data_IF_288128787272
#
_entry.id   IF_288128787272
#
_cell.length_a   1.000
_cell.length_b   1.000
_cell.length_c   1.000
_cell.angle_alpha   90.00
_cell.angle_beta   90.00
_cell.angle_gamma   90.00
#
_symmetry.space_group_name_H-M   'P 1'
#
loop_
_entity.id
_entity.type
_entity.pdbx_description
1 polymer ?
#
# COMPACT_ATOMS: atom_id res chain seq x y z
N UNK A 1 -7.74 17.13 -17.58
CA UNK A 1 -8.15 15.87 -17.41
C UNK A 1 -7.93 16.22 -15.14
N UNK A 2 -8.73 15.77 -14.36
CA UNK A 2 -8.84 15.29 -13.11
C UNK A 2 -8.59 14.67 -12.02
N UNK A 3 -7.87 14.69 -11.03
CA UNK A 3 -7.67 13.42 -10.02
C UNK A 3 -9.24 13.22 -9.95
N UNK A 4 -9.55 11.60 -9.75
CA UNK A 4 -10.57 11.35 -9.32
C UNK A 4 -10.29 10.26 -7.65
N UNK A 5 -11.30 10.43 -7.20
CA UNK A 5 -11.56 10.18 -5.69
C UNK A 5 -12.53 8.66 -6.35
N UNK A 6 -11.75 7.74 -5.04
CA UNK A 6 -12.25 6.13 -5.50
C UNK A 6 -12.14 5.72 -3.72
N UNK A 7 -12.78 4.43 -3.72
CA UNK A 7 -12.60 3.95 -2.40
C UNK A 7 -12.08 3.06 -2.94
N UNK A 8 -11.21 2.03 -1.78
CA UNK A 8 -10.58 0.84 -2.35
C UNK A 8 -11.46 -0.50 -2.63
N UNK A 9 -11.46 -1.16 -4.22
CA UNK A 9 -11.92 -1.84 -4.77
C UNK A 9 -12.26 -3.18 -3.88
N UNK A 10 -12.31 -3.21 -2.69
CA UNK A 10 -12.07 -4.94 -2.23
C UNK A 10 -13.43 -5.33 -2.29
N UNK A 11 -14.55 -4.56 -2.73
CA UNK A 11 -16.05 -4.89 -2.78
C UNK A 11 -16.11 -5.78 -3.88
N UNK A 12 -15.10 -6.08 -4.89
CA UNK A 12 -15.25 -6.74 -5.85
C UNK A 12 -14.37 -8.14 -5.57
N UNK A 13 -13.83 -8.41 -4.24
CA UNK A 13 -13.32 -9.43 -3.92
C UNK A 13 -14.49 -10.22 -3.43
N UNK A 14 -15.01 -11.62 -4.01
CA UNK A 14 -15.71 -12.47 -3.63
C UNK A 14 -15.75 -12.76 -2.31
N UNK A 15 -17.21 -12.80 -1.74
CA UNK A 15 -17.05 -13.76 -0.47
C UNK A 15 -16.42 -15.19 -0.22
N UNK A 16 -15.76 -15.27 0.70
CA UNK A 16 -14.69 -16.44 0.93
C UNK A 16 -15.91 -17.39 1.56
N UNK A 17 -16.23 -18.18 1.07
CA UNK A 17 -17.32 -19.58 1.71
C UNK A 17 -17.05 -19.50 3.43
N UNK A 18 -17.87 -19.43 4.48
CA UNK A 18 -17.89 -19.52 5.51
C UNK A 18 -17.43 -20.60 6.08
N UNK A 19 -16.01 -20.87 6.64
CA UNK A 19 -15.54 -22.39 7.27
C UNK A 19 -15.51 -21.56 8.85
N UNK A 20 -16.50 -22.30 9.40
CA UNK A 20 -16.90 -21.50 10.40
C UNK A 20 -16.87 -20.33 11.28
N UNK A 21 -17.17 -20.43 12.70
CA UNK A 21 -17.26 -19.06 13.29
C UNK A 21 -16.24 -18.70 14.15
N UNK A 22 -15.09 -18.43 13.99
CA UNK A 22 -14.52 -18.58 14.96
C UNK A 22 -14.21 -16.78 15.18
N UNK A 23 -14.05 -16.14 16.39
CA UNK A 23 -14.24 -14.54 17.25
C UNK A 23 -12.65 -14.88 17.03
N UNK A 24 -12.11 -14.52 16.25
CA UNK A 24 -10.31 -13.68 16.79
C UNK A 24 -10.43 -12.16 16.68
N UNK A 25 -9.81 -11.66 17.65
CA UNK A 25 -9.26 -10.38 17.40
C UNK A 25 -7.50 -10.33 17.16
N UNK A 26 -7.21 -9.32 15.73
CA UNK A 26 -6.05 -9.60 15.58
C UNK A 26 -5.32 -8.23 15.79
N UNK A 27 -4.30 -8.35 16.43
CA UNK A 27 -3.23 -6.94 16.74
C UNK A 27 -2.23 -6.95 15.84
N UNK A 28 -1.87 -5.90 14.72
CA UNK A 28 -0.77 -5.58 13.69
C UNK A 28 0.04 -4.89 14.95
N UNK A 29 1.22 -4.95 14.97
CA UNK A 29 2.40 -4.40 15.70
C UNK A 29 3.05 -3.84 14.66
N UNK A 30 3.73 -2.92 15.54
CA UNK A 30 4.35 -1.88 14.00
C UNK A 30 6.22 -1.96 14.73
N UNK A 31 6.65 -1.52 13.67
CA UNK A 31 8.21 -1.60 13.71
C UNK A 31 8.76 -0.64 14.29
N UNK A 32 9.16 0.26 15.45
CA UNK A 32 9.93 1.50 15.78
C UNK A 32 10.84 1.53 16.22
N UNK A 33 11.34 0.38 16.27
CA UNK A 33 13.12 -0.06 16.87
C UNK A 33 13.98 0.97 16.68
N UNK A 34 14.21 1.72 15.47
CA UNK A 34 15.12 2.80 15.42
C UNK A 34 14.62 4.11 14.84
N UNK A 35 13.21 4.36 14.91
CA UNK A 35 13.09 5.88 15.15
C UNK A 35 13.34 6.83 16.29
N UNK A 36 14.39 7.69 16.31
CA UNK A 36 14.79 8.29 17.16
C UNK A 36 14.34 8.83 18.29
N UNK A 37 12.97 9.66 17.25
CA UNK A 37 12.25 10.73 18.17
C UNK A 37 10.78 9.82 18.92
N UNK A 38 10.77 8.29 19.13
CA UNK A 38 10.11 7.48 20.03
C UNK A 38 10.87 6.95 20.72
N UNK A 39 10.06 7.26 22.05
CA UNK A 39 10.66 6.84 23.32
C UNK A 39 9.98 5.17 23.58
N UNK A 40 11.18 4.56 23.20
CA UNK A 40 10.84 2.67 23.24
C UNK A 40 10.25 2.55 24.36
N UNK A 41 10.55 3.10 25.50
CA UNK A 41 10.26 2.21 26.69
C UNK A 41 8.82 2.86 27.01
N UNK A 42 8.65 4.04 26.51
CA UNK A 42 6.91 4.43 26.98
C UNK A 42 6.30 4.06 26.05
N UNK A 43 6.71 3.23 25.02
CA UNK A 43 5.53 2.80 23.27
C UNK A 43 5.58 1.16 24.32
N UNK A 44 6.16 0.34 24.78
CA UNK A 44 6.08 -0.91 25.06
C UNK A 44 5.01 -0.55 26.23
N UNK A 45 5.16 0.02 27.33
CA UNK A 45 4.29 0.38 28.35
C UNK A 45 2.66 1.06 27.96
N UNK A 46 2.64 1.92 27.03
CA UNK A 46 1.82 2.21 26.49
C UNK A 46 0.56 1.62 25.75
N UNK A 47 1.65 0.03 24.93
CA UNK A 47 1.02 -1.05 23.98
C UNK A 47 0.56 -1.82 25.03
N UNK A 48 1.36 -2.45 25.79
CA UNK A 48 0.99 -3.11 27.11
C UNK A 48 -0.60 -2.82 27.67
N UNK A 49 -0.84 -1.58 28.06
CA UNK A 49 -1.91 -0.92 27.72
C UNK A 49 -3.20 -1.14 27.27
N UNK A 50 -2.91 -0.75 25.56
CA UNK A 50 -3.88 -1.24 24.61
C UNK A 50 -3.62 -2.83 24.79
N UNK A 51 -2.85 -3.84 24.88
CA UNK A 51 -3.42 -5.44 24.73
C UNK A 51 -3.98 -5.75 25.88
N UNK A 52 -4.27 -5.28 27.12
CA UNK A 52 -4.24 -5.02 28.38
C UNK A 52 -6.16 -4.83 28.16
N UNK A 53 -6.46 -3.52 27.14
CA UNK A 53 -7.56 -3.28 26.93
C UNK A 53 -8.29 -4.00 25.67
N UNK A 54 -7.25 -4.99 24.72
CA UNK A 54 -8.21 -6.01 24.20
C UNK A 54 -8.68 -7.30 25.05
N UNK A 55 -7.64 -7.80 26.01
CA UNK A 55 -7.80 -8.87 26.97
C UNK A 55 -9.28 -8.52 27.43
N UNK A 56 -9.65 -7.19 28.17
CA UNK A 56 -10.97 -7.18 29.00
C UNK A 56 -11.78 -7.14 27.95
N UNK A 57 -11.93 -6.50 26.58
CA UNK A 57 -12.65 -6.23 25.87
C UNK A 57 -13.39 -7.29 24.79
N UNK A 58 -12.55 -8.35 24.39
CA UNK A 58 -12.75 -9.09 23.96
C UNK A 58 -12.72 -10.44 24.77
N UNK A 59 -12.80 -10.74 25.50
CA UNK A 59 -12.85 -11.68 26.38
C UNK A 59 -13.75 -12.81 25.74
N UNK A 60 -13.45 -13.89 25.87
CA UNK A 60 -13.27 -15.43 24.60
C UNK A 60 -13.59 -15.42 23.06
N UNK A 61 -12.78 -14.15 22.65
CA UNK A 61 -12.04 -14.29 21.33
C UNK A 61 -11.02 -15.05 21.56
N UNK A 62 -10.17 -15.22 20.37
CA UNK A 62 -9.08 -16.04 20.03
C UNK A 62 -8.33 -14.48 19.54
N UNK A 63 -7.55 -14.36 20.50
CA UNK A 63 -6.30 -12.94 20.45
C UNK A 63 -4.93 -13.72 19.50
N UNK A 64 -4.64 -13.08 18.72
CA UNK A 64 -3.91 -13.39 17.55
C UNK A 64 -2.69 -11.89 17.77
N UNK A 65 -1.23 -12.14 17.91
CA UNK A 65 -0.63 -10.75 17.91
C UNK A 65 0.10 -11.34 16.20
N UNK A 66 0.27 -10.11 15.51
CA UNK A 66 1.20 -10.33 14.47
C UNK A 66 1.70 -9.09 14.69
N UNK A 67 3.93 -9.73 14.33
CA UNK A 67 4.58 -8.20 14.75
C UNK A 67 4.97 -7.85 13.27
N UNK A 68 5.00 -7.08 12.93
CA UNK A 68 5.92 -6.05 12.58
C UNK A 68 6.59 -7.05 11.08
N UNK A 69 6.87 -7.07 9.99
CA UNK A 69 7.37 -8.14 9.26
C UNK A 69 9.21 -7.77 9.30
N UNK A 70 9.70 -6.46 9.82
CA UNK A 70 10.94 -6.37 9.95
C UNK A 70 11.25 -5.93 11.46
N UNK A 71 9.91 -6.21 12.73
CA UNK A 71 10.57 -6.77 13.95
C UNK A 71 11.33 -8.18 14.33
N UNK A 72 11.88 -7.45 15.22
CA UNK A 72 13.12 -8.81 15.65
C UNK A 72 12.62 -8.84 17.36
N UNK A 73 12.49 -8.32 17.60
CA UNK A 73 12.34 -7.75 19.33
C UNK A 73 11.17 -6.98 20.51
N UNK A 74 10.75 -6.50 19.55
CA UNK A 74 9.60 -5.74 20.39
C UNK A 74 8.46 -6.36 20.56
N UNK A 75 8.27 -7.25 19.82
CA UNK A 75 7.57 -9.36 20.73
C UNK A 75 7.76 -9.38 21.75
N UNK A 76 9.16 -9.30 22.07
CA UNK A 76 9.90 -10.34 23.52
C UNK A 76 9.44 -9.43 24.65
N UNK A 77 9.52 -8.15 24.37
CA UNK A 77 8.99 -7.12 25.33
C UNK A 77 7.46 -6.72 25.69
N UNK A 78 6.88 -6.87 25.25
CA UNK A 78 5.30 -7.20 25.09
C UNK A 78 4.67 -8.15 26.03
N UNK A 79 3.66 -7.74 26.88
CA UNK A 79 3.04 -8.66 27.56
C UNK A 79 2.02 -9.36 26.31
N UNK A 80 2.24 -10.90 25.82
CA UNK A 80 1.80 -11.35 25.00
C UNK A 80 0.95 -12.12 25.87
N UNK A 81 0.81 -12.28 26.63
CA UNK A 81 0.10 -13.57 27.99
C UNK A 81 -1.28 -13.78 26.81
N UNK A 82 -1.77 -14.76 26.64
CA UNK A 82 -3.43 -14.74 26.21
C UNK A 82 -2.95 -14.84 24.18
N UNK A 83 -1.65 -14.22 23.76
CA UNK A 83 -2.37 -14.11 22.49
C UNK A 83 -1.24 -14.86 21.60
N UNK A 84 -1.86 -15.88 20.96
CA UNK A 84 -1.17 -16.34 19.95
C UNK A 84 -0.39 -15.46 19.13
N UNK A 85 0.94 -15.50 19.13
CA UNK A 85 2.13 -14.71 18.11
C UNK A 85 1.92 -15.65 16.81
N UNK A 86 1.71 -14.75 15.81
CA UNK A 86 1.62 -15.44 14.46
C UNK A 86 2.75 -14.61 13.62
N UNK A 87 3.79 -15.14 13.64
CA UNK A 87 5.14 -14.52 12.73
C UNK A 87 5.13 -15.52 11.56
N UNK A 88 4.76 -15.07 10.19
CA UNK A 88 5.00 -15.03 8.82
C UNK A 88 5.13 -14.33 8.17
N UNK A 89 6.05 -14.61 6.75
CA UNK A 89 6.50 -12.89 6.24
C UNK A 89 4.64 -13.48 5.11
N UNK A 90 3.60 -13.82 5.48
CA UNK A 90 2.73 -13.02 4.74
C UNK A 90 1.53 -11.69 5.26
N UNK A 91 1.60 -10.85 4.00
CA UNK A 91 1.18 -9.71 4.27
C UNK A 91 0.04 -9.25 4.74
N UNK A 92 -0.10 -8.30 5.65
CA UNK A 92 -1.43 -8.14 6.88
C UNK A 92 -2.85 -8.26 5.54
N UNK A 93 -2.73 -7.72 4.76
CA UNK A 93 -4.11 -7.80 3.60
C UNK A 93 -4.69 -8.74 3.11
N UNK A 94 -3.08 -9.67 2.57
CA UNK A 94 -3.98 -11.19 2.54
C UNK A 94 -4.30 -11.88 3.82
N UNK A 95 -3.82 -11.74 4.62
CA UNK A 95 -4.09 -11.86 6.22
C UNK A 95 -5.52 -11.90 6.60
N UNK A 96 -5.99 -10.62 6.49
CA UNK A 96 -7.06 -10.20 6.38
C UNK A 96 -8.50 -10.88 5.62
N UNK A 97 -7.38 -10.60 4.58
CA UNK A 97 -8.90 -11.48 3.06
C UNK A 97 -8.91 -13.02 3.26
N UNK A 98 -7.89 -13.99 3.78
CA UNK A 98 -7.55 -14.96 3.74
C UNK A 98 -8.60 -15.43 4.98
N UNK A 99 -8.37 -14.66 6.03
CA UNK A 99 -9.53 -15.18 7.45
C UNK A 99 -10.74 -14.24 7.84
N UNK A 100 -11.07 -13.39 6.59
CA UNK A 100 -12.52 -13.07 6.90
C UNK A 100 -13.53 -13.35 7.92
N UNK A 101 -13.84 -14.47 7.22
CA UNK A 101 -14.81 -14.71 8.44
C UNK A 101 -14.18 -15.38 9.48
N UNK A 102 -13.28 -15.48 10.28
CA UNK A 102 -12.90 -15.50 11.55
C UNK A 102 -12.47 -14.25 11.71
N UNK A 103 -12.44 -13.15 11.55
CA UNK A 103 -11.80 -11.95 12.31
C UNK A 103 -12.81 -11.02 12.37
N UNK A 104 -13.51 -10.82 13.87
CA UNK A 104 -14.28 -9.97 14.02
C UNK A 104 -13.47 -8.54 14.42
N UNK A 105 -12.45 -8.66 14.95
CA UNK A 105 -11.83 -7.11 15.33
C UNK A 105 -10.16 -6.93 14.70
N UNK A 106 -10.04 -5.68 14.18
CA UNK A 106 -9.06 -5.59 13.59
C UNK A 106 -8.09 -4.73 14.77
N UNK A 107 -6.89 -4.82 15.39
CA UNK A 107 -6.11 -3.53 15.96
C UNK A 107 -5.06 -3.26 15.60
N UNK A 108 -4.69 -1.79 15.86
CA UNK A 108 -3.08 -1.39 15.68
C UNK A 108 -2.95 -0.44 16.61
N UNK A 109 -1.45 0.05 16.83
CA UNK A 109 -1.56 1.18 17.38
C UNK A 109 -1.18 2.73 15.88
N UNK A 110 -0.66 1.89 15.30
CA UNK A 110 -0.35 3.34 13.87
C UNK A 110 -0.34 2.45 12.61
N UNK A 111 -0.33 1.05 12.47
CA UNK A 111 -0.09 0.42 10.96
C UNK A 111 -0.96 0.41 10.42
N UNK A 112 -0.75 0.81 8.74
CA UNK A 112 -1.42 0.48 7.74
C UNK A 112 -2.42 -0.72 7.85
N UNK A 113 -2.52 -1.62 8.38
CA UNK A 113 -3.19 -3.29 8.44
C UNK A 113 -4.19 -2.64 9.06
N UNK A 114 -4.63 -1.65 9.97
CA UNK A 114 -6.07 -1.44 10.55
C UNK A 114 -6.64 -0.67 9.22
N UNK A 115 -5.77 -0.09 8.82
CA UNK A 115 -6.62 1.18 7.76
C UNK A 115 -7.16 0.11 6.79
N UNK A 116 -6.41 -0.85 6.10
CA UNK A 116 -6.52 -1.68 5.39
C UNK A 116 -7.78 -2.77 5.77
N UNK A 117 -8.13 -2.76 7.12
CA UNK A 117 -8.81 -3.71 7.56
C UNK A 117 -10.07 -2.82 7.68
N UNK A 118 -9.83 -1.95 7.89
CA UNK A 118 -11.00 -1.10 7.93
C UNK A 118 -12.20 -1.07 6.45
N UNK A 119 -10.75 -0.49 5.05
CA UNK A 119 -11.45 -0.81 4.00
C UNK A 119 -11.70 -1.49 3.48
N UNK A 120 -11.72 -3.12 4.27
CA UNK A 120 -12.16 -4.34 3.95
C UNK A 120 -13.36 -4.99 4.50
N UNK A 121 -13.85 -3.50 5.55
CA UNK A 121 -15.31 -3.81 5.85
C UNK A 121 -15.20 -4.61 7.76
N UNK A 122 -13.84 -4.75 8.10
CA UNK A 122 -13.74 -5.31 9.55
C UNK A 122 -14.25 -4.15 10.32
N UNK A 123 -14.69 -4.77 11.60
CA UNK A 123 -14.55 -4.25 12.83
C UNK A 123 -12.67 -3.64 12.94
N UNK A 124 -12.64 -2.45 12.88
CA UNK A 124 -11.14 -1.98 12.85
C UNK A 124 -10.83 -0.59 13.56
N UNK A 125 -9.58 -0.54 14.54
CA UNK A 125 -9.45 0.44 15.52
C UNK A 125 -7.79 0.37 15.87
N UNK A 126 -7.79 2.00 15.50
CA UNK A 126 -6.31 2.13 15.77
C UNK A 126 -6.37 3.00 17.59
N UNK A 127 -4.86 2.71 18.25
CA UNK A 127 -4.68 3.50 19.36
C UNK A 127 -4.01 4.48 19.15
N UNK A 128 -3.74 5.52 18.04
CA UNK A 128 -2.60 6.18 17.76
C UNK A 128 -3.19 7.52 18.27
N UNK A 129 -4.21 7.81 18.40
CA UNK A 129 -4.97 9.07 19.01
C UNK A 129 -4.75 8.93 20.88
N UNK A 130 -4.68 7.60 21.35
CA UNK A 130 -4.69 7.45 22.58
C UNK A 130 -3.06 7.85 23.36
N UNK A 131 -1.92 7.44 22.21
CA UNK A 131 -0.62 7.60 22.37
C UNK A 131 -0.06 8.43 21.97
N UNK A 132 -0.77 9.67 21.04
CA UNK A 132 -0.33 10.28 19.97
C UNK A 132 0.85 11.39 20.55
N UNK A 133 0.94 11.59 21.66
CA UNK A 133 2.16 12.66 22.51
C UNK A 133 3.35 11.86 21.98
N UNK A 134 3.40 10.82 21.87
CA UNK A 134 4.89 9.81 22.05
C UNK A 134 5.75 10.37 20.62
N UNK A 135 4.47 10.37 19.42
CA UNK A 135 5.11 10.97 17.84
C UNK A 135 5.39 12.31 18.01
N UNK A 136 6.85 12.74 17.39
CA UNK A 136 7.14 13.57 17.30
C UNK A 136 7.95 13.97 15.81
N UNK A 137 8.20 15.16 15.50
CA UNK A 137 8.39 15.37 14.12
C UNK A 137 7.78 14.67 12.86
N UNK A 138 8.72 14.31 11.88
CA UNK A 138 8.02 13.42 10.53
C UNK A 138 7.11 12.41 11.01
N UNK A 139 7.66 11.33 11.79
CA UNK A 139 6.99 10.35 12.52
C UNK A 139 5.25 10.81 12.39
N UNK A 140 5.23 12.31 13.68
CA UNK A 140 3.77 12.17 14.28
C UNK A 140 3.10 12.77 12.47
N UNK A 141 3.75 14.08 11.89
CA UNK A 141 3.40 14.20 10.71
C UNK A 141 2.90 13.48 9.83
N UNK A 142 3.53 12.38 9.65
CA UNK A 142 3.06 11.00 8.41
C UNK A 142 1.87 10.47 9.50
N UNK A 143 2.27 10.17 10.42
CA UNK A 143 1.20 9.53 10.96
C UNK A 143 -0.39 10.12 11.15
N UNK A 144 0.42 11.69 11.70
CA UNK A 144 -1.39 12.33 11.42
C UNK A 144 -2.08 12.67 10.17
N UNK A 145 -1.33 13.10 9.16
CA UNK A 145 -1.59 12.82 7.77
C UNK A 145 -2.43 11.78 7.02
N UNK A 146 -2.06 10.46 7.55
CA UNK A 146 -2.11 8.97 7.34
C UNK A 146 -3.38 8.65 7.90
N UNK A 147 -3.40 9.35 8.86
CA UNK A 147 -4.69 8.78 9.81
C UNK A 147 -5.94 9.72 10.04
N UNK A 148 -5.51 10.98 9.65
CA UNK A 148 -6.49 11.96 9.56
C UNK A 148 -7.49 12.02 9.53
N UNK A 149 -7.74 11.44 7.94
CA UNK A 149 -9.09 10.96 7.14
C UNK A 149 -10.04 10.02 8.05
N UNK A 150 -9.94 9.63 8.96
CA UNK A 150 -10.65 7.87 9.62
C UNK A 150 -11.54 8.72 10.45
N UNK A 151 -12.71 8.22 10.61
CA UNK A 151 -13.78 8.35 11.31
C UNK A 151 -13.15 8.04 13.33
N UNK A 152 -13.78 9.13 13.75
CA UNK A 152 -13.59 8.73 15.42
C UNK A 152 -14.05 7.75 15.79
N UNK A 153 -15.10 6.95 15.22
CA UNK A 153 -15.13 5.81 15.74
C UNK A 153 -13.84 4.50 15.13
N UNK A 154 -13.13 5.22 14.22
CA UNK A 154 -11.90 4.33 14.35
C UNK A 154 -10.64 4.04 15.28
N UNK A 155 -11.24 5.32 16.16
CA UNK A 155 -9.84 5.94 17.30
C UNK A 155 -10.45 5.05 18.63
N UNK A 156 -9.35 4.38 19.50
CA UNK A 156 -9.57 4.42 21.03
C UNK A 156 -8.76 5.37 21.51
N UNK A 157 -9.19 6.26 22.21
CA UNK A 157 -8.86 7.35 22.74
C UNK A 157 -8.44 6.82 24.65
N UNK A 158 -9.31 6.28 24.76
CA UNK A 158 -9.91 5.83 26.10
C UNK A 158 -10.40 4.93 26.30
N UNK A 159 -9.25 4.03 27.17
CA UNK A 159 -9.12 2.67 27.74
C UNK A 159 -10.43 2.23 28.80
N UNK A 160 -11.33 3.41 29.40
CA UNK A 160 -12.04 2.93 29.92
C UNK A 160 -13.25 2.83 29.44
N UNK A 161 -12.99 3.24 28.16
CA UNK A 161 -14.55 3.42 27.36
C UNK A 161 -14.78 1.76 26.37
N UNK A 162 -16.09 1.27 26.57
CA UNK A 162 -16.35 -0.20 26.05
C UNK A 162 -15.79 -0.11 24.39
N UNK A 163 -15.75 -0.91 24.06
CA UNK A 163 -15.48 -1.46 22.50
C UNK A 163 -16.75 -1.58 21.72
N UNK A 164 -17.00 -0.29 20.66
CA UNK A 164 -18.29 -0.37 20.23
C UNK A 164 -17.62 -0.89 18.50
N UNK A 165 -18.79 -1.18 18.07
CA UNK A 165 -18.78 -1.56 16.38
C UNK A 165 -18.38 -0.42 15.67
N UNK A 166 -17.80 -0.72 14.60
CA UNK A 166 -17.16 0.29 13.32
C UNK A 166 -17.73 -0.04 12.43
N UNK A 167 -17.38 -1.94 12.04
CA UNK A 167 -17.38 -2.07 10.46
C UNK A 167 -18.22 -1.24 10.07
N UNK A 168 -17.67 -1.14 8.66
CA UNK A 168 -18.55 -0.34 7.36
C UNK A 168 -18.90 -1.20 6.50
N UNK A 169 -20.44 -1.19 6.05
CA UNK A 169 -20.72 -1.98 4.69
C UNK A 169 -20.09 -1.49 3.52
N UNK A 170 -19.29 -2.71 2.63
CA UNK A 170 -18.35 -2.08 1.34
C UNK A 170 -19.23 -1.64 0.34
N UNK A 171 -19.74 -0.69 -0.22
CA UNK A 171 -20.63 -0.48 -1.37
C UNK A 171 -19.52 -0.18 -2.93
N UNK A 172 -20.30 -0.77 -3.82
CA UNK A 172 -19.77 -0.67 -4.84
C UNK A 172 -19.49 0.48 -5.63
N UNK A 173 -18.28 1.19 -5.86
CA UNK A 173 -18.15 2.59 -6.40
C UNK A 173 -18.72 2.69 -8.13
N UNK A 174 -20.09 3.34 -7.98
CA UNK A 174 -20.52 3.27 -8.86
C UNK A 174 -19.61 4.58 -10.22
N UNK A 175 -19.07 5.35 -10.02
CA UNK A 175 -18.14 6.20 -10.71
C UNK A 175 -17.18 5.34 -11.12
N UNK A 176 -16.00 4.80 -10.66
CA UNK A 176 -15.20 4.10 -10.90
C UNK A 176 -15.84 3.17 -11.92
N UNK A 177 -16.92 2.33 -11.55
CA UNK A 177 -17.33 0.75 -12.61
C UNK A 177 -17.75 1.85 -13.78
N UNK A 178 -18.37 2.75 -13.92
CA UNK A 178 -18.77 3.65 -15.18
C UNK A 178 -17.74 4.31 -16.11
N UNK A 179 -16.57 4.92 -15.28
CA UNK A 179 -15.28 5.46 -15.52
C UNK A 179 -14.93 4.30 -16.51
N UNK A 180 -14.64 3.24 -16.04
CA UNK A 180 -14.05 1.45 -16.54
C UNK A 180 -14.56 1.33 -17.93
N UNK A 181 -16.09 1.35 -17.92
CA UNK A 181 -16.92 0.57 -18.95
C UNK A 181 -16.59 1.79 -19.83
N UNK A 182 -16.49 3.06 -19.67
CA UNK A 182 -16.30 4.13 -20.94
C UNK A 182 -14.94 3.56 -21.80
N UNK A 183 -13.87 3.75 -20.54
CA UNK A 183 -12.49 3.50 -21.15
C UNK A 183 -12.34 1.97 -21.50
N UNK A 184 -12.87 1.32 -21.19
CA UNK A 184 -12.31 -0.11 -21.87
C UNK A 184 -13.42 -0.13 -23.30
N UNK A 185 -14.09 0.74 -23.59
CA UNK A 185 -15.08 1.10 -24.92
C UNK A 185 -14.10 1.30 -25.79
N UNK A 186 -13.35 2.83 -25.22
CA UNK A 186 -12.66 3.11 -26.02
C UNK A 186 -11.58 2.66 -26.39
N UNK A 187 -10.97 1.72 -25.55
CA UNK A 187 -9.59 0.66 -25.93
C UNK A 187 -9.79 -0.57 -26.39
N UNK A 188 -9.54 -0.97 -26.99
CA UNK A 188 -9.87 -2.44 -27.46
C UNK A 188 -9.03 -3.99 -26.86
N UNK A 189 -7.42 -3.39 -26.67
CA UNK A 189 -6.45 -4.27 -26.08
C UNK A 189 -6.16 -4.66 -24.86
N UNK A 190 -5.24 -5.49 -24.68
CA UNK A 190 -5.39 -5.92 -22.68
C UNK A 190 -5.26 -4.84 -21.82
N UNK A 191 -5.38 -5.41 -20.77
CA UNK A 191 -4.92 -4.64 -19.62
C UNK A 191 -4.00 -5.00 -18.94
N UNK A 192 -2.69 -4.05 -18.71
CA UNK A 192 -2.11 -4.71 -17.70
C UNK A 192 -2.01 -3.96 -16.85
N UNK A 193 -1.82 -4.88 -15.65
CA UNK A 193 -1.61 -4.37 -14.54
C UNK A 193 -0.09 -4.50 -13.95
N UNK A 194 0.63 -3.12 -13.37
CA UNK A 194 1.78 -3.21 -12.82
C UNK A 194 1.54 -2.86 -11.38
N UNK A 195 2.64 -3.91 -10.59
CA UNK A 195 2.68 -4.33 -9.18
C UNK A 195 3.94 -4.67 -8.20
N UNK A 196 4.50 -3.51 -7.17
CA UNK A 196 5.66 -3.72 -6.64
C UNK A 196 5.65 -4.02 -5.62
N UNK A 197 4.49 -3.43 -4.62
CA UNK A 197 4.18 -3.22 -3.03
C UNK A 197 3.03 -4.41 -3.29
N UNK A 198 3.44 -5.55 -2.68
CA UNK A 198 2.21 -6.59 -2.42
C UNK A 198 1.14 -6.40 -1.64
N UNK A 199 1.01 -5.61 -0.97
CA UNK A 199 -0.08 -4.51 -0.46
C UNK A 199 -1.20 -4.23 -1.33
N UNK A 200 -0.86 -3.94 -2.64
CA UNK A 200 -1.93 -3.31 -3.69
C UNK A 200 -2.50 -4.65 -4.49
N UNK A 201 -2.23 -5.76 -4.11
CA UNK A 201 -2.71 -7.00 -5.03
C UNK A 201 -4.20 -7.30 -4.68
N UNK A 202 -4.46 -7.27 -3.72
CA UNK A 202 -5.92 -7.43 -3.16
C UNK A 202 -7.30 -6.34 -3.97
N UNK A 203 -6.36 -4.98 -4.24
CA UNK A 203 -7.32 -3.84 -5.19
C UNK A 203 -7.07 -4.25 -6.59
N UNK A 204 -5.56 -4.77 -7.08
CA UNK A 204 -5.65 -5.35 -8.40
C UNK A 204 -6.35 -6.47 -8.68
N UNK A 205 -6.81 -7.45 -8.23
CA UNK A 205 -7.31 -8.64 -7.84
C UNK A 205 -8.92 -8.13 -8.00
N UNK A 206 -9.65 -7.15 -7.08
CA UNK A 206 -11.14 -6.56 -7.21
C UNK A 206 -11.40 -5.94 -8.67
N UNK A 207 -10.26 -4.90 -9.19
CA UNK A 207 -10.29 -4.36 -10.47
C UNK A 207 -10.59 -4.92 -11.19
N UNK A 208 -9.53 -6.30 -11.50
CA UNK A 208 -9.19 -7.61 -12.59
C UNK A 208 -10.70 -7.93 -12.69
N UNK A 209 -11.57 -8.64 -11.36
CA UNK A 209 -12.65 -8.91 -11.37
C UNK A 209 -13.92 -8.08 -11.91
N UNK A 210 -13.76 -6.92 -11.65
CA UNK A 210 -14.64 -6.05 -12.20
C UNK A 210 -14.79 -5.83 -13.81
N UNK A 211 -13.37 -5.81 -14.21
CA UNK A 211 -13.05 -5.97 -15.90
C UNK A 211 -13.48 -6.34 -16.20
N UNK A 212 -13.78 -8.09 -15.87
CA UNK A 212 -14.00 -9.53 -16.25
C UNK A 212 -15.38 -9.71 -16.12
N UNK A 213 -16.06 -8.61 -15.33
CA UNK A 213 -17.71 -8.67 -15.48
C UNK A 213 -18.10 -7.26 -16.37
N UNK A 214 -17.28 -6.57 -17.17
CA UNK A 214 -17.51 -5.54 -17.21
C UNK A 214 -17.20 -5.86 -19.12
N UNK A 215 -16.26 -6.72 -19.59
CA UNK A 215 -15.57 -6.91 -20.46
C UNK A 215 -14.74 -8.56 -20.84
N UNK A 216 -15.43 -9.47 -20.59
CA UNK A 216 -15.04 -11.03 -20.10
C UNK A 216 -14.24 -11.42 -21.08
N UNK A 217 -14.34 -10.87 -22.33
CA UNK A 217 -13.46 -11.65 -23.75
C UNK A 217 -12.22 -10.64 -23.58
N UNK A 218 -11.60 -9.50 -22.60
CA UNK A 218 -10.89 -8.50 -22.09
C UNK A 218 -9.73 -9.53 -21.63
N UNK A 219 -8.25 -9.54 -22.46
CA UNK A 219 -7.00 -10.58 -21.35
C UNK A 219 -6.87 -9.22 -20.42
N UNK A 220 -6.29 -9.44 -19.25
CA UNK A 220 -5.86 -8.99 -18.47
C UNK A 220 -4.88 -9.68 -17.49
N UNK A 221 -3.28 -9.05 -17.41
CA UNK A 221 -2.19 -9.31 -17.42
C UNK A 221 -1.64 -8.51 -15.56
N UNK A 222 -0.21 -9.34 -15.35
CA UNK A 222 0.30 -8.60 -14.46
C UNK A 222 1.21 -8.44 -14.70
N UNK A 223 1.69 -7.64 -14.23
CA UNK A 223 3.60 -7.38 -13.77
C UNK A 223 4.13 -7.10 -12.71
N UNK A 224 4.87 -7.97 -12.90
CA UNK A 224 5.46 -7.84 -11.13
C UNK A 224 6.96 -7.41 -10.93
N UNK A 225 7.32 -6.19 -10.34
CA UNK A 225 8.37 -5.49 -9.60
C UNK A 225 9.25 -6.60 -9.11
N UNK A 226 9.61 -7.82 -8.91
CA UNK A 226 10.11 -8.87 -7.99
C UNK A 226 10.89 -8.35 -6.62
N UNK A 227 10.44 -8.35 -5.36
CA UNK A 227 11.34 -8.13 -4.42
C UNK A 227 11.19 -9.77 -3.30
N UNK A 228 12.81 -9.39 -2.51
CA UNK A 228 12.23 -10.41 -1.60
C UNK A 228 11.01 -10.83 -0.76
N UNK A 229 9.74 -10.33 -0.89
CA UNK A 229 8.49 -10.35 -0.20
C UNK A 229 7.12 -10.49 -0.70
N UNK A 230 8.00 -11.64 -2.23
CA UNK A 230 7.23 -12.42 -3.06
C UNK A 230 7.55 -13.44 -3.35
N UNK A 231 6.99 -14.65 -2.38
CA UNK A 231 7.46 -15.72 -2.65
C UNK A 231 7.23 -16.41 -3.97
N UNK A 232 7.62 -17.47 -4.22
CA UNK A 232 7.56 -18.38 -5.13
C UNK A 232 5.76 -18.96 -5.40
N UNK A 233 5.99 -19.43 -4.21
CA UNK A 233 4.49 -20.26 -4.22
C UNK A 233 3.37 -18.93 -4.05
N UNK A 234 3.49 -17.89 -3.49
CA UNK A 234 2.19 -16.67 -4.02
C UNK A 234 2.23 -16.59 -5.43
N UNK A 235 3.10 -16.49 -6.59
CA UNK A 235 3.51 -16.00 -7.31
C UNK A 235 2.69 -16.78 -8.38
N UNK A 236 2.54 -18.19 -8.07
CA UNK A 236 1.71 -18.80 -8.42
C UNK A 236 0.63 -19.07 -8.18
N UNK A 237 0.00 -18.75 -7.45
CA UNK A 237 -1.74 -18.12 -6.34
C UNK A 237 -2.21 -17.45 -7.57
N UNK A 238 -0.60 -15.93 -8.45
CA UNK A 238 -1.54 -15.18 -9.24
C UNK A 238 -1.89 -15.63 -10.30
N UNK A 239 -1.19 -16.62 -11.27
CA UNK A 239 -1.68 -17.34 -12.25
C UNK A 239 -2.66 -17.67 -12.58
N UNK A 240 -3.78 -18.00 -11.28
CA UNK A 240 -5.29 -18.15 -11.58
C UNK A 240 -5.92 -17.35 -11.59
N UNK A 241 -5.53 -15.99 -11.29
CA UNK A 241 -6.11 -14.60 -11.30
C UNK A 241 -6.00 -13.90 -12.77
N UNK A 242 -5.26 -13.79 -12.97
CA UNK A 242 -4.50 -13.55 -14.16
C UNK A 242 -4.58 -14.37 -15.29
N UNK A 243 -4.43 -13.67 -16.64
CA UNK A 243 -4.61 -14.31 -17.96
C UNK A 243 -2.84 -14.52 -18.21
N UNK A 244 -1.84 -13.86 -17.90
CA UNK A 244 -0.75 -13.97 -17.92
C UNK A 244 0.17 -13.02 -17.23
N UNK A 245 1.31 -14.03 -16.15
CA UNK A 245 2.24 -13.20 -15.01
C UNK A 245 3.67 -13.03 -15.38
N UNK A 246 3.86 -11.95 -15.76
CA UNK A 246 5.72 -11.19 -16.35
C UNK A 246 6.65 -10.55 -15.21
N UNK A 247 6.89 -11.56 -14.79
CA UNK A 247 8.08 -11.14 -13.76
C UNK A 247 9.12 -10.68 -13.79
N UNK A 248 9.62 -9.13 -13.66
CA UNK A 248 10.60 -8.31 -13.64
C UNK A 248 11.46 -8.10 -12.43
N UNK A 249 12.75 -8.03 -12.18
CA UNK A 249 13.51 -7.72 -10.98
C UNK A 249 13.58 -6.22 -10.87
N UNK A 250 12.80 -6.63 -9.31
CA UNK A 250 12.91 -4.92 -8.76
C UNK A 250 14.57 -4.22 -8.77
N UNK A 251 13.98 -2.74 -9.31
CA UNK A 251 15.50 -1.83 -9.37
C UNK A 251 15.27 -0.87 -8.37
N UNK A 252 16.05 -0.71 -7.58
CA UNK A 252 16.70 0.59 -6.47
C UNK A 252 16.97 1.41 -7.22
N UNK A 253 17.07 2.94 -6.89
CA UNK A 253 18.05 3.84 -7.08
C UNK A 253 19.80 3.05 -6.46
N UNK A 254 20.33 3.06 -7.47
CA UNK A 254 21.98 2.28 -6.77
C UNK A 254 22.98 2.78 -8.07
N UNK A 255 24.50 3.01 -7.56
CA UNK A 255 25.24 3.48 -8.62
C UNK A 255 25.90 2.23 -8.62
N UNK A 256 25.46 1.08 -8.38
CA UNK A 256 26.57 0.13 -8.52
C UNK A 256 26.17 -0.04 -9.61
N UNK A 257 27.88 -0.67 -10.49
CA UNK A 257 27.71 -0.94 -11.97
C UNK A 257 26.99 -2.28 -12.15
N UNK A 258 26.93 -3.14 -11.56
CA UNK A 258 26.04 -4.50 -11.59
C UNK A 258 24.41 -4.47 -11.68
N UNK A 259 24.06 -3.24 -11.01
CA UNK A 259 22.62 -2.85 -10.78
C UNK A 259 22.30 -2.27 -11.84
N UNK A 260 22.63 -1.26 -12.28
CA UNK A 260 22.40 -0.18 -13.24
C UNK A 260 22.66 -0.66 -14.52
N UNK A 261 23.71 -1.73 -15.04
CA UNK A 261 23.40 -2.76 -15.79
C UNK A 261 22.41 -3.56 -16.13
N UNK A 262 21.80 -4.51 -14.71
CA UNK A 262 20.65 -4.73 -14.90
C UNK A 262 19.16 -3.83 -15.09
N UNK A 263 19.57 -3.18 -14.93
CA UNK A 263 18.40 -1.67 -15.24
C UNK A 263 18.30 -1.54 -16.24
N UNK A 264 19.48 -1.61 -17.22
CA UNK A 264 19.65 -1.17 -18.75
C UNK A 264 19.34 -2.27 -19.14
N UNK A 265 19.33 -3.97 -19.12
CA UNK A 265 19.02 -4.96 -19.45
C UNK A 265 17.46 -4.82 -19.56
N UNK A 266 16.78 -4.65 -18.74
CA UNK A 266 15.51 -4.73 -18.23
C UNK A 266 14.65 -3.39 -18.65
N UNK A 267 15.31 -2.70 -19.00
CA UNK A 267 14.39 -1.19 -19.79
C UNK A 267 14.81 -1.29 -21.48
N UNK A 268 16.15 -2.42 -21.38
CA UNK A 268 15.98 -2.35 -23.38
C UNK A 268 15.03 -4.11 -23.49
N UNK A 269 15.03 -4.80 -22.30
CA UNK A 269 13.79 -6.24 -22.52
C UNK A 269 12.08 -5.27 -22.66
N UNK A 270 11.77 -4.45 -21.85
CA UNK A 270 10.82 -3.88 -22.00
C UNK A 270 10.33 -2.71 -23.20
N UNK A 271 11.63 -2.23 -23.48
CA UNK A 271 11.42 -1.55 -24.84
C UNK A 271 11.45 -2.37 -25.98
N UNK A 272 11.80 -3.44 -26.15
CA UNK A 272 12.09 -4.23 -27.73
C UNK A 272 10.53 -5.17 -27.07
N UNK A 273 9.85 -5.09 -26.31
CA UNK A 273 8.56 -5.98 -26.14
C UNK A 273 7.27 -5.29 -25.78
N UNK A 274 6.90 -3.80 -26.61
CA UNK A 274 6.41 -2.87 -26.71
C UNK A 274 5.05 -3.75 -26.39
N UNK A 275 3.89 -2.94 -25.11
CA UNK A 275 2.66 -3.58 -25.41
C UNK A 275 1.58 -3.29 -26.62
N UNK A 276 0.54 -4.24 -26.92
CA UNK A 276 -0.14 -4.32 -28.28
C UNK A 276 -0.68 -2.64 -27.86
N UNK A 277 -1.16 -2.44 -29.37
CA UNK A 277 -2.03 -1.03 -29.50
C UNK A 277 -3.32 -1.18 -28.74
N UNK A 278 -3.97 0.17 -28.41
CA UNK A 278 -5.33 -0.11 -27.16
C UNK A 278 -4.71 -0.88 -26.36
N UNK A 279 -3.64 -1.14 -25.85
CA UNK A 279 -3.57 -1.52 -24.29
C UNK A 279 -4.07 -0.33 -23.27
N UNK A 280 -4.67 -1.05 -22.40
CA UNK A 280 -4.79 -0.12 -20.98
C UNK A 280 -3.52 -0.18 -20.16
N UNK A 281 -2.32 0.64 -19.34
CA UNK A 281 -1.51 0.36 -18.34
C UNK A 281 -1.79 0.76 -17.05
N UNK A 282 -2.49 -0.09 -16.31
CA UNK A 282 -2.64 0.21 -14.99
C UNK A 282 -1.54 0.14 -13.86
N UNK A 283 -1.25 1.74 -13.18
CA UNK A 283 -0.33 1.36 -11.93
C UNK A 283 -0.43 1.82 -10.63
N UNK A 284 0.39 1.29 -9.96
CA UNK A 284 -0.22 1.51 -8.46
C UNK A 284 1.66 1.96 -7.54
N UNK A 285 2.26 1.80 -8.35
CA UNK A 285 3.58 2.40 -7.64
C UNK A 285 3.91 3.82 -7.87
N UNK A 286 3.83 4.51 -8.95
CA UNK A 286 4.27 5.82 -9.74
C UNK A 286 5.82 5.79 -9.61
N UNK A 287 6.56 5.49 -9.06
CA UNK A 287 8.18 5.71 -8.70
C UNK A 287 8.60 4.39 -9.30
N UNK A 288 8.20 2.96 -9.28
CA UNK A 288 9.16 2.25 -9.54
C UNK A 288 9.58 2.24 -11.14
N UNK A 289 10.88 1.68 -11.19
CA UNK A 289 11.50 1.55 -12.75
C UNK A 289 10.94 0.51 -13.34
N UNK A 290 10.21 -0.16 -13.15
CA UNK A 290 9.70 -0.92 -13.98
C UNK A 290 8.06 -0.52 -14.96
N UNK A 291 7.85 0.12 -13.75
CA UNK A 291 6.36 0.38 -14.14
C UNK A 291 6.55 1.50 -14.75
N UNK A 292 7.75 2.65 -14.70
CA UNK A 292 8.12 3.95 -15.43
C UNK A 292 8.75 3.09 -16.88
N UNK A 293 9.39 2.56 -16.79
CA UNK A 293 9.97 1.60 -18.55
C UNK A 293 8.67 1.33 -18.98
N UNK A 294 7.28 1.03 -18.76
CA UNK A 294 6.22 0.42 -19.21
C UNK A 294 5.60 1.85 -19.92
N UNK A 295 5.50 2.69 -19.13
CA UNK A 295 5.02 4.10 -18.59
C UNK A 295 5.30 4.66 -19.99
N UNK A 296 6.80 5.19 -19.88
CA UNK A 296 7.92 5.80 -20.80
C UNK A 296 8.01 5.24 -22.16
N UNK A 297 7.96 4.09 -22.36
CA UNK A 297 7.99 3.00 -24.50
C UNK A 297 6.98 3.14 -24.71
N UNK A 298 5.59 3.28 -23.83
CA UNK A 298 3.68 2.64 -24.23
C UNK A 298 3.77 3.98 -24.28
N UNK A 299 4.00 4.55 -24.98
CA UNK A 299 3.26 6.46 -25.11
C UNK A 299 1.71 6.48 -25.49
N UNK A 300 1.54 5.94 -26.34
CA UNK A 300 0.22 5.96 -27.24
C UNK A 300 -0.76 5.18 -26.50
N UNK A 301 -0.26 4.13 -25.47
CA UNK A 301 -1.41 3.48 -24.84
C UNK A 301 -1.82 4.01 -23.61
N UNK A 302 -2.99 4.05 -23.08
CA UNK A 302 -3.88 4.78 -22.48
C UNK A 302 -3.47 4.10 -20.86
N UNK A 303 -3.20 5.21 -19.96
CA UNK A 303 -2.65 4.47 -18.34
C UNK A 303 -3.22 5.45 -17.52
N UNK A 304 -3.66 4.44 -16.43
CA UNK A 304 -4.24 4.80 -15.70
C UNK A 304 -3.42 4.89 -14.24
N UNK A 305 -3.39 5.50 -13.22
CA UNK A 305 -2.51 5.68 -12.19
C UNK A 305 -3.49 5.69 -11.27
N UNK A 306 -3.39 4.75 -9.83
CA UNK A 306 -3.89 3.99 -8.81
C UNK A 306 -2.79 4.67 -7.60
N UNK A 307 -3.26 5.56 -7.09
CA UNK A 307 -2.27 6.17 -5.57
C UNK A 307 -3.38 6.15 -4.54
N UNK A 308 -2.96 5.43 -3.25
CA UNK A 308 -3.73 5.86 -1.75
C UNK A 308 -3.62 7.68 -1.71
N UNK A 309 -4.53 8.14 -1.55
CA UNK A 309 -4.89 9.35 -1.43
C UNK A 309 -3.54 10.70 -0.39
N UNK A 310 -3.05 9.59 0.34
CA UNK A 310 -2.69 10.54 1.63
C UNK A 310 -0.86 9.72 1.05
N UNK A 311 -0.80 8.97 0.51
CA UNK A 311 0.66 8.89 -0.29
C UNK A 311 1.04 9.69 -1.57
N UNK A 312 -0.05 10.45 -2.14
CA UNK A 312 0.02 11.01 -3.18
C UNK A 312 0.34 12.40 -2.44
N UNK A 313 -0.61 13.23 -1.48
CA UNK A 313 -0.21 14.11 -0.80
C UNK A 313 1.25 14.05 -0.02
N UNK A 314 1.52 12.99 0.81
CA UNK A 314 3.20 13.08 1.15
C UNK A 314 4.33 13.72 -0.24
N UNK A 315 3.69 12.30 -1.24
CA UNK A 315 5.03 12.84 -2.20
C UNK A 315 5.09 14.01 -2.80
N UNK A 316 3.73 14.16 -3.74
CA UNK A 316 3.10 15.47 -4.48
C UNK A 316 2.93 16.99 -3.69
N UNK A 317 2.45 16.84 -2.13
CA UNK A 317 2.36 18.15 -1.69
C UNK A 317 2.83 18.41 -0.56
N UNK A 318 4.13 17.78 0.21
CA UNK A 318 4.60 17.15 1.43
C UNK A 318 4.65 18.59 2.45
N UNK A 319 5.02 19.74 1.58
CA UNK A 319 5.14 21.17 2.32
C UNK A 319 3.78 21.49 2.47
N UNK A 320 2.61 21.49 2.05
CA UNK A 320 1.24 21.44 2.90
C UNK A 320 0.49 20.68 3.74
N UNK A 321 1.32 19.25 4.04
CA UNK A 321 1.46 18.21 4.83
C UNK A 321 2.10 18.48 6.34
N UNK A 322 2.69 19.90 6.19
CA UNK A 322 3.50 20.18 6.88
C UNK A 322 5.21 19.77 6.86
N UNK A 323 5.68 19.22 6.05
CA UNK A 323 7.09 18.74 6.17
C UNK A 323 8.08 20.33 5.60
N UNK A 324 9.17 20.22 6.19
CA UNK A 324 9.58 21.61 5.42
C UNK A 324 10.96 21.33 4.17
N UNK A 325 10.74 22.44 3.46
CA UNK A 325 11.41 21.83 2.13
C UNK A 325 12.99 21.94 2.19
N UNK A 326 13.60 22.66 3.72
CA UNK A 326 14.78 23.01 4.17
C UNK A 326 15.55 21.59 4.57
N UNK A 327 15.11 20.62 4.66
CA UNK A 327 14.90 19.48 5.43
C UNK A 327 14.81 18.11 4.20
N UNK A 328 14.80 18.85 2.84
CA UNK A 328 14.87 17.47 1.96
C UNK A 328 16.32 17.57 1.42
N UNK A 329 17.44 16.16 1.57
CA UNK A 329 18.02 16.51 0.69
C UNK A 329 17.90 15.06 -0.54
N UNK A 330 18.70 15.62 -2.14
CA UNK A 330 18.91 14.29 -2.68
C UNK A 330 20.05 13.43 -2.52
N UNK A 331 20.02 12.55 -2.23
CA UNK A 331 20.91 11.49 -2.77
C UNK A 331 21.69 11.52 -4.03
N UNK A 332 23.24 10.76 -4.07
CA UNK A 332 24.09 10.63 -5.23
C UNK A 332 23.36 10.08 -6.20
N UNK A 333 22.50 8.69 -5.67
CA UNK A 333 22.08 8.11 -6.51
C UNK A 333 20.54 8.61 -7.46
N UNK A 334 19.90 9.35 -6.46
CA UNK A 334 18.47 9.72 -7.02
C UNK A 334 19.09 11.04 -8.12
N UNK A 335 19.94 11.62 -8.01
CA UNK A 335 20.41 12.48 -8.41
C UNK A 335 20.85 12.32 -10.25
N UNK A 336 21.97 10.74 -9.81
CA UNK A 336 22.38 10.13 -11.22
C UNK A 336 21.08 9.58 -11.84
N UNK A 337 20.16 9.00 -11.35
CA UNK A 337 19.05 8.25 -12.02
C UNK A 337 18.14 9.35 -13.01
N UNK A 338 18.12 10.92 -12.24
CA UNK A 338 17.26 11.99 -12.62
C UNK A 338 17.59 12.44 -13.57
N UNK A 339 19.03 12.62 -13.60
CA UNK A 339 20.08 13.66 -14.68
C UNK A 339 20.87 13.28 -15.87
N UNK A 340 20.91 11.84 -15.54
CA UNK A 340 21.72 10.91 -16.45
C UNK A 340 21.28 9.81 -16.88
N UNK A 341 20.81 8.76 -15.93
CA UNK A 341 20.20 7.90 -16.57
C UNK A 341 19.22 7.28 -17.48
N UNK A 342 17.85 8.21 -16.53
CA UNK A 342 16.66 8.11 -16.93
C UNK A 342 16.48 8.55 -18.08
N UNK A 343 17.00 10.31 -18.56
CA UNK A 343 16.85 11.02 -19.42
C UNK A 343 18.11 9.80 -21.08
N UNK A 344 19.57 9.17 -20.19
CA UNK A 344 19.63 8.47 -21.25
C UNK A 344 18.98 7.24 -22.20
N UNK A 345 17.81 6.46 -21.12
CA UNK A 345 16.98 5.49 -21.35
C UNK A 345 15.44 6.01 -21.93
N UNK A 346 15.52 7.47 -22.02
CA UNK A 346 14.62 7.98 -22.43
C UNK A 346 13.21 7.67 -21.61
N UNK A 347 13.56 7.38 -20.17
CA UNK A 347 12.51 7.35 -19.22
C UNK A 347 11.64 8.72 -18.64
N UNK A 348 10.12 8.57 -17.90
CA UNK A 348 10.08 9.92 -17.12
C UNK A 348 10.91 9.82 -16.21
N UNK A 349 11.25 11.18 -15.85
CA UNK A 349 12.51 11.64 -14.84
C UNK A 349 11.44 11.56 -13.36
N UNK A 350 12.61 10.65 -12.57
CA UNK A 350 11.92 10.89 -10.82
C UNK A 350 12.78 11.45 -10.11
N UNK A 351 12.00 11.83 -8.84
CA UNK A 351 12.41 13.10 -7.80
C UNK A 351 12.29 11.67 -6.59
N UNK A 352 13.89 11.37 -6.30
CA UNK A 352 13.86 11.19 -5.11
C UNK A 352 14.36 12.08 -3.99
N UNK A 353 13.87 12.40 -3.11
CA UNK A 353 13.89 13.30 -1.80
C UNK A 353 14.48 12.31 -0.26
N UNK A 354 14.98 12.82 0.76
CA UNK A 354 14.74 12.37 1.99
C UNK A 354 14.90 13.63 2.85
N UNK A 355 14.08 13.64 3.89
CA UNK A 355 13.42 14.19 4.41
C UNK A 355 14.68 13.99 5.96
N UNK A 356 15.41 15.08 6.71
CA UNK A 356 15.77 14.51 7.86
C UNK A 356 17.93 14.90 7.36
N UNK A 357 18.50 14.34 8.59
CA UNK A 357 20.21 14.08 7.99
C UNK A 357 20.02 13.04 7.43
N UNK A 358 21.39 12.39 6.76
CA UNK A 358 21.39 11.47 6.13
C UNK A 358 21.58 9.66 7.08
N UNK A 359 21.31 10.65 8.66
CA UNK A 359 21.35 9.17 9.53
C UNK A 359 20.26 8.91 10.05
N UNK A 360 19.08 9.72 9.76
CA UNK A 360 17.81 9.75 10.51
C UNK A 360 16.79 9.00 8.93
N UNK A 361 17.22 7.92 8.58
CA UNK A 361 16.44 7.39 6.93
C UNK A 361 15.66 6.33 6.98
N UNK A 362 14.31 7.37 7.29
CA UNK A 362 13.21 6.64 6.89
C UNK A 362 12.15 7.25 6.26
N UNK A 363 12.17 8.76 5.99
CA UNK A 363 10.53 9.13 5.04
C UNK A 363 11.67 9.64 3.74
N UNK A 364 11.33 8.52 2.78
CA UNK A 364 11.73 9.31 1.52
C UNK A 364 10.31 9.72 0.32
N UNK A 365 10.68 10.59 -0.30
CA UNK A 365 9.38 10.97 -0.69
C UNK A 365 10.18 10.99 -2.20
N UNK A 366 9.18 9.80 -3.29
CA UNK A 366 9.56 9.73 -4.64
C UNK A 366 8.42 10.14 -5.53
N UNK A 367 8.75 10.81 -6.36
CA UNK A 367 7.54 11.64 -7.21
C UNK A 367 8.44 11.70 -8.69
N UNK A 368 7.35 11.49 -10.06
CA UNK A 368 8.11 11.51 -11.51
C UNK A 368 8.10 13.18 -10.91
N UNK A 369 9.17 13.91 -12.10
CA UNK A 369 9.64 15.15 -12.12
C UNK A 369 8.46 16.03 -12.83
N UNK A 370 7.40 15.56 -13.89
CA UNK A 370 6.29 15.77 -14.02
C UNK A 370 5.26 15.74 -13.37
N UNK A 371 3.94 16.00 -13.48
CA UNK A 371 2.82 16.30 -12.74
C UNK A 371 2.55 14.00 -13.33
N UNK A 372 1.56 13.45 -12.50
CA UNK A 372 1.50 12.34 -12.90
C UNK A 372 0.01 12.30 -14.21
N UNK A 373 -0.35 13.33 -13.65
CA UNK A 373 -1.37 13.75 -14.67
C UNK A 373 -0.77 14.50 -16.12
N UNK A 374 -0.01 14.58 -16.00
CA UNK A 374 1.03 15.05 -17.26
C UNK A 374 0.77 13.59 -18.19
N UNK A 375 1.61 12.73 -17.86
CA UNK A 375 1.96 10.97 -17.26
C UNK A 375 0.71 9.96 -17.75
N UNK A 376 0.16 10.08 -16.94
CA UNK A 376 -1.62 8.95 -17.32
C UNK A 376 -2.96 9.91 -18.07
N UNK A 377 -3.43 9.31 -18.53
CA UNK A 377 -4.85 9.68 -18.69
C UNK A 377 -5.50 9.58 -17.52
N UNK A 378 -5.97 9.30 -16.88
CA UNK A 378 -6.64 9.30 -15.49
C UNK A 378 -5.63 8.75 -14.34
N UNK A 379 -6.02 9.38 -13.46
CA UNK A 379 -5.66 9.19 -11.96
C UNK A 379 -6.59 9.11 -10.89
N UNK A 380 -6.69 8.15 -10.51
CA UNK A 380 -7.60 7.73 -9.05
C UNK A 380 -6.42 7.43 -7.25
N UNK A 381 -7.42 8.54 -7.10
CA UNK A 381 -7.00 8.63 -5.19
C UNK A 381 -7.51 7.82 -4.48
N UNK A 382 -6.84 7.20 -4.52
CA UNK A 382 -7.88 5.61 -2.71
C UNK A 382 -7.96 6.32 -1.47
N UNK A 383 -9.13 6.86 -1.37
CA UNK A 383 -9.46 7.55 0.01
C UNK A 383 -9.39 6.04 0.84
N UNK A 384 -8.77 6.98 2.55
CA UNK A 384 -8.14 5.74 3.40
C UNK A 384 -9.72 5.22 4.25
N UNK A 385 -10.72 5.97 4.04
CA UNK A 385 -11.77 5.90 4.33
C UNK A 385 -12.67 5.12 3.23
N UNK A 386 -13.75 3.59 3.58
CA UNK A 386 -14.58 3.18 3.05
C UNK A 386 -16.06 3.78 3.04
N UNK A 387 -16.08 5.33 3.62
CA UNK A 387 -17.84 5.97 4.05
C UNK A 387 -16.89 7.33 3.66
N UNK A 388 -17.58 8.09 2.90
CA UNK A 388 -17.60 9.65 2.21
C UNK A 388 -16.75 9.98 1.47
#
# INVERSE_FOLDING_TARGET
>A
MGLNFTHWPYYWLNSLNPTGSDNWAVFFGADLRDISEVNRKFFIEKTNQCLDYIRKNCAGYRLIYRPHPDETNESQLLDLTSFSVQKNDQIAEIFLWKNKEKIKYVFSVCSTSSVAGFNMGFNAYSFYRYIKELFKGAIRIYNDNYLGDLPDDFFIENLAAPLLENKRELREDQKLSESFKSILAENSGPVYFTVVENRFILAIIGLAKMIRRIAPERKISLIVSNHSRWSASYLQELEKEFDEVVIFPRHFYSLQPKKLWSAFLTSRKIKNNPLPAGSILVGFAHHDFVENCFMSYNRKNFKIAFLPEVIWDLNFRAESVGFDPKNFTTNKAGFFYNHFFEPLLRLNRTVFKHHGKTTDKRFYFIKLQKLIEEVCEEVFLLKNSPTE
#
